data_IF_479022392870
#
_entry.id   IF_479022392870
#
_cell.length_a   1.000
_cell.length_b   1.000
_cell.length_c   1.000
_cell.angle_alpha   90.00
_cell.angle_beta   90.00
_cell.angle_gamma   90.00
#
_symmetry.space_group_name_H-M   'P 1'
#
loop_
_entity.id
_entity.type
_entity.pdbx_description
1 polymer ?
#
# COMPACT_ATOMS: atom_id res chain seq x y z
N UNK A 1 8.87 -22.46 -19.06
CA UNK A 1 8.38 -22.71 -19.96
C UNK A 1 6.84 -22.18 -20.11
N UNK A 2 5.94 -21.74 -18.84
CA UNK A 2 4.50 -21.21 -19.21
C UNK A 2 4.64 -19.94 -20.09
N UNK A 3 5.61 -19.38 -19.50
CA UNK A 3 5.78 -18.10 -19.63
C UNK A 3 6.16 -17.55 -21.41
N UNK A 4 7.36 -17.84 -21.11
CA UNK A 4 8.27 -18.13 -22.68
C UNK A 4 6.95 -18.21 -23.69
N UNK A 5 6.14 -19.39 -23.58
CA UNK A 5 5.25 -19.78 -24.35
C UNK A 5 4.08 -18.81 -24.93
N UNK A 6 3.50 -18.31 -23.69
CA UNK A 6 2.34 -17.51 -23.53
C UNK A 6 3.30 -15.65 -23.81
N UNK A 7 4.65 -15.49 -23.67
CA UNK A 7 5.26 -14.26 -24.32
C UNK A 7 5.81 -14.63 -25.91
N UNK A 8 5.63 -15.35 -26.46
CA UNK A 8 5.43 -15.69 -27.86
C UNK A 8 4.00 -15.54 -28.43
N UNK A 9 2.87 -16.30 -27.87
CA UNK A 9 1.86 -15.88 -28.26
C UNK A 9 1.28 -14.36 -28.25
N UNK A 10 1.77 -13.40 -27.49
CA UNK A 10 1.19 -12.00 -27.24
C UNK A 10 1.90 -11.34 -27.68
N UNK A 11 3.41 -11.45 -28.00
CA UNK A 11 4.02 -10.46 -28.49
C UNK A 11 4.77 -10.95 -29.57
N UNK A 12 4.62 -12.21 -30.03
CA UNK A 12 5.11 -12.66 -31.43
C UNK A 12 6.89 -12.62 -32.11
N UNK A 13 7.41 -11.67 -32.84
CA UNK A 13 8.59 -11.43 -32.95
C UNK A 13 9.20 -10.99 -31.89
N UNK A 14 8.71 -9.85 -30.94
CA UNK A 14 8.92 -9.06 -30.11
C UNK A 14 9.49 -10.02 -28.41
N UNK A 15 8.63 -11.18 -28.54
CA UNK A 15 9.03 -12.14 -27.42
C UNK A 15 10.22 -11.72 -26.65
N UNK A 16 11.42 -11.86 -27.27
CA UNK A 16 12.53 -11.54 -26.07
C UNK A 16 12.38 -10.86 -25.62
N UNK A 17 12.35 -9.17 -26.21
CA UNK A 17 12.00 -8.19 -26.07
C UNK A 17 11.00 -7.91 -24.62
N UNK A 18 10.34 -8.28 -24.79
CA UNK A 18 8.80 -8.42 -23.81
C UNK A 18 9.53 -9.45 -22.28
N UNK A 19 10.33 -10.44 -22.75
CA UNK A 19 10.54 -11.17 -21.90
C UNK A 19 11.78 -10.76 -20.73
N UNK A 20 12.64 -9.58 -21.60
CA UNK A 20 13.52 -8.76 -20.95
C UNK A 20 13.16 -7.85 -19.81
N UNK A 21 12.04 -7.00 -20.44
CA UNK A 21 11.39 -6.03 -19.96
C UNK A 21 10.76 -6.67 -18.83
N UNK A 22 10.08 -8.15 -18.48
CA UNK A 22 9.70 -8.12 -17.43
C UNK A 22 10.85 -8.35 -16.25
N UNK A 23 11.89 -9.22 -17.03
CA UNK A 23 12.48 -9.63 -15.78
C UNK A 23 13.29 -8.09 -15.45
N UNK A 24 13.74 -7.34 -16.01
CA UNK A 24 14.36 -5.86 -16.00
C UNK A 24 13.26 -5.62 -14.37
N UNK A 25 11.81 -5.54 -15.09
CA UNK A 25 11.14 -4.59 -14.05
C UNK A 25 11.02 -5.49 -12.83
N UNK A 26 10.76 -6.84 -13.02
CA UNK A 26 11.00 -7.89 -11.43
C UNK A 26 12.23 -7.30 -10.75
N UNK A 27 13.66 -7.15 -11.06
CA UNK A 27 14.91 -6.86 -10.24
C UNK A 27 14.91 -5.72 -9.97
N UNK A 28 14.29 -4.81 -10.69
CA UNK A 28 14.32 -3.17 -9.99
C UNK A 28 13.38 -3.15 -8.70
N UNK A 29 12.47 -3.72 -8.75
CA UNK A 29 10.96 -4.00 -8.07
C UNK A 29 11.78 -4.93 -6.50
N UNK A 30 12.60 -5.79 -6.71
CA UNK A 30 13.37 -6.65 -5.65
C UNK A 30 14.09 -5.93 -5.12
N UNK A 31 15.43 -5.22 -5.91
CA UNK A 31 16.08 -4.05 -5.48
C UNK A 31 15.89 -3.09 -4.61
N UNK A 32 14.33 -2.31 -5.09
CA UNK A 32 14.15 -1.36 -4.16
C UNK A 32 13.56 -2.36 -3.13
N UNK A 33 12.73 -3.66 -2.87
CA UNK A 33 11.98 -3.84 -1.92
C UNK A 33 13.22 -4.34 -0.79
N UNK A 34 14.24 -4.99 -0.78
CA UNK A 34 14.95 -5.48 -0.20
C UNK A 34 15.53 -4.37 0.31
N UNK A 35 16.39 -3.37 -0.54
CA UNK A 35 16.96 -1.71 0.39
C UNK A 35 15.87 -1.65 1.57
N UNK A 36 14.74 -0.96 1.22
CA UNK A 36 13.87 -0.68 1.77
C UNK A 36 13.51 -1.05 3.23
N UNK A 37 12.90 -2.54 2.89
CA UNK A 37 13.26 -3.43 4.25
C UNK A 37 14.36 -3.41 5.19
N UNK A 38 15.94 -3.46 4.12
CA UNK A 38 16.91 -3.91 5.12
C UNK A 38 17.04 -1.76 5.79
N UNK A 39 16.74 -0.65 5.14
CA UNK A 39 16.68 0.58 5.86
C UNK A 39 15.93 0.66 6.96
N UNK A 40 14.82 0.11 6.61
CA UNK A 40 13.65 0.24 7.89
C UNK A 40 14.14 -0.63 9.12
N UNK A 41 14.45 -1.97 8.57
CA UNK A 41 14.96 -2.40 10.15
C UNK A 41 15.89 -1.88 10.76
N UNK A 42 17.21 -1.58 10.36
CA UNK A 42 18.36 -0.42 10.71
C UNK A 42 18.03 0.81 11.19
N UNK A 43 17.05 1.05 10.82
CA UNK A 43 16.60 3.06 11.30
C UNK A 43 15.50 2.57 12.45
N UNK A 44 14.72 1.34 12.44
CA UNK A 44 13.29 1.14 13.79
C UNK A 44 14.14 0.12 14.84
N UNK A 45 15.23 -0.76 14.59
CA UNK A 45 15.37 -1.82 15.61
C UNK A 45 17.24 -1.08 16.12
N UNK A 46 17.88 -0.62 15.29
CA UNK A 46 19.12 -0.23 15.89
C UNK A 46 19.49 1.42 15.11
N UNK A 47 18.82 2.25 16.30
CA UNK A 47 18.83 3.36 16.22
C UNK A 47 20.04 4.24 16.09
N UNK A 48 21.16 3.62 16.88
CA UNK A 48 22.74 3.56 16.95
C UNK A 48 23.74 3.51 15.21
N UNK A 49 22.75 3.07 14.55
CA UNK A 49 23.21 2.91 13.12
C UNK A 49 22.15 3.34 12.15
N UNK A 50 21.04 4.43 12.52
CA UNK A 50 19.88 4.88 11.26
C UNK A 50 20.48 4.88 10.40
N UNK A 51 21.48 5.55 10.01
CA UNK A 51 22.24 6.66 8.82
C UNK A 51 23.74 5.33 8.11
N UNK A 52 24.04 4.64 8.74
CA UNK A 52 25.06 3.78 8.90
C UNK A 52 24.30 3.05 7.31
N UNK A 53 25.15 3.29 6.32
CA UNK A 53 25.27 2.78 4.58
C UNK A 53 25.83 1.38 4.83
N UNK A 54 27.11 1.40 5.57
CA UNK A 54 27.94 -0.28 5.30
C UNK A 54 26.62 -1.08 6.30
N UNK A 55 26.01 -0.72 6.81
CA UNK A 55 25.07 -2.02 8.04
C UNK A 55 23.79 -2.35 7.64
N UNK A 56 23.24 -1.13 6.46
CA UNK A 56 22.04 -1.07 5.61
C UNK A 56 22.82 -2.28 4.38
N UNK A 57 23.92 -1.66 3.98
CA UNK A 57 24.55 -3.06 2.90
C UNK A 57 24.74 -4.03 3.33
N UNK A 58 24.69 -4.51 4.84
CA UNK A 58 25.13 -5.87 4.86
C UNK A 58 23.72 -6.55 5.42
N UNK A 59 22.37 -5.82 5.45
CA UNK A 59 21.58 -5.88 6.01
C UNK A 59 20.41 -6.59 4.85
N UNK A 60 20.82 -5.99 4.04
CA UNK A 60 20.39 -6.16 2.16
C UNK A 60 20.86 -7.37 1.54
N UNK A 61 22.09 -7.86 1.55
CA UNK A 61 22.43 -8.88 1.75
C UNK A 61 22.37 -9.71 2.21
N UNK A 62 21.89 -9.92 2.98
CA UNK A 62 21.56 -10.90 4.36
C UNK A 62 19.86 -10.90 3.63
N UNK A 63 19.15 -10.53 3.38
CA UNK A 63 17.97 -10.74 2.82
C UNK A 63 18.06 -11.30 1.48
N UNK A 64 18.58 -10.63 0.87
CA UNK A 64 19.02 -11.42 -0.83
C UNK A 64 19.37 -12.51 -0.32
N UNK A 65 20.43 -13.46 0.32
CA UNK A 65 20.47 -14.63 0.78
C UNK A 65 19.78 -15.20 1.37
N UNK A 66 18.92 -14.82 2.25
CA UNK A 66 17.92 -15.62 2.82
C UNK A 66 16.48 -15.54 1.84
N UNK A 67 16.35 -14.58 1.03
CA UNK A 67 15.61 -14.97 -0.56
C UNK A 67 15.92 -15.75 -1.08
N UNK A 68 17.02 -15.78 -1.56
CA UNK A 68 17.91 -16.95 -2.41
C UNK A 68 17.43 -18.00 -2.16
N UNK A 69 17.64 -18.09 -0.75
CA UNK A 69 17.86 -20.09 -0.09
C UNK A 69 15.81 -20.44 0.01
N UNK A 70 15.29 -19.35 0.24
CA UNK A 70 13.72 -19.79 0.41
C UNK A 70 13.26 -19.72 -1.15
N UNK A 71 14.24 -19.16 -1.93
CA UNK A 71 13.50 -19.53 -3.27
C UNK A 71 13.56 -21.00 -3.91
N UNK A 72 14.68 -21.64 -3.53
CA UNK A 72 15.16 -22.74 -3.75
C UNK A 72 14.15 -23.91 -3.57
N UNK A 73 13.33 -23.94 -2.79
CA UNK A 73 12.43 -24.81 -2.40
C UNK A 73 11.48 -24.33 -2.07
N UNK A 74 10.50 -23.47 -2.44
CA UNK A 74 9.60 -22.97 -1.89
C UNK A 74 8.23 -23.53 -1.70
N UNK A 75 7.72 -22.84 -0.39
CA UNK A 75 6.46 -23.69 -0.09
C UNK A 75 5.22 -24.11 -0.31
N UNK A 76 4.73 -22.94 -0.77
CA UNK A 76 3.66 -22.32 -1.72
C UNK A 76 3.94 -22.19 -2.87
N UNK A 77 2.93 -21.91 -4.05
CA UNK A 77 2.83 -21.20 -5.35
C UNK A 77 2.65 -19.61 -4.81
N UNK A 78 3.77 -18.68 -6.40
CA UNK A 78 3.66 -17.07 -5.45
C UNK A 78 2.28 -16.61 -5.23
N UNK A 79 1.40 -16.97 -6.16
CA UNK A 79 -0.09 -16.55 -5.87
C UNK A 79 -0.77 -17.01 -5.05
N UNK A 80 -0.46 -18.58 -4.40
CA UNK A 80 -1.25 -18.78 -3.48
C UNK A 80 -0.33 -18.22 -1.33
N UNK A 81 0.53 -17.77 -2.00
CA UNK A 81 1.28 -16.89 -0.70
C UNK A 81 1.22 -15.73 -0.66
N UNK A 82 0.60 -14.61 -2.13
CA UNK A 82 0.49 -13.25 -1.94
C UNK A 82 -1.29 -13.38 -1.82
N UNK A 83 -2.07 -13.97 -1.96
CA UNK A 83 -3.32 -14.14 -1.35
C UNK A 83 -3.59 -14.27 -0.16
N UNK A 84 -2.51 -15.29 0.57
CA UNK A 84 -2.86 -15.81 1.85
C UNK A 84 -2.51 -15.25 2.83
N UNK A 85 -1.61 -14.33 2.79
CA UNK A 85 -0.56 -13.27 3.79
C UNK A 85 -0.69 -12.33 3.50
N UNK A 86 0.28 -11.91 2.41
CA UNK A 86 0.75 -10.32 1.81
C UNK A 86 -0.32 -9.54 1.69
N UNK A 87 -1.10 -9.90 0.74
CA UNK A 87 -2.27 -9.15 0.72
C UNK A 87 -3.26 -8.53 1.81
N UNK A 88 -3.29 -9.81 2.51
CA UNK A 88 -3.95 -9.88 4.25
C UNK A 88 -3.32 -9.14 4.88
N UNK A 89 -1.75 -8.60 4.76
CA UNK A 89 -0.83 -7.97 5.75
C UNK A 89 -1.44 -6.48 5.55
N UNK A 90 -1.51 -6.30 4.11
CA UNK A 90 -1.68 -4.98 3.53
C UNK A 90 -3.12 -4.18 3.78
N UNK A 91 -4.28 -4.95 4.25
CA UNK A 91 -5.36 -4.78 4.16
C UNK A 91 -5.71 -4.22 5.54
N UNK A 92 -5.00 -4.81 6.66
CA UNK A 92 -4.59 -4.00 7.82
C UNK A 92 -3.90 -3.16 8.03
N UNK A 93 -3.12 -2.90 7.45
CA UNK A 93 -2.03 -1.66 7.43
C UNK A 93 -2.47 -0.42 7.31
N UNK A 94 -3.20 -0.70 6.00
CA UNK A 94 -3.65 0.45 5.02
C UNK A 94 -4.64 1.32 5.75
N UNK A 95 -5.89 0.41 6.43
CA UNK A 95 -6.83 1.56 7.65
C UNK A 95 -5.79 2.66 8.63
N UNK A 96 -5.28 1.84 9.56
CA UNK A 96 -4.36 2.25 10.11
C UNK A 96 -3.64 3.24 9.74
N UNK A 97 -2.73 3.74 8.79
CA UNK A 97 -2.01 4.60 8.13
C UNK A 97 -3.12 5.49 8.01
N UNK A 98 -4.19 5.37 6.86
CA UNK A 98 -5.09 6.26 6.97
C UNK A 98 -6.11 6.88 7.84
N UNK A 99 -6.13 6.26 8.64
CA UNK A 99 -6.90 7.29 10.06
C UNK A 99 -5.36 7.46 11.09
N UNK A 100 -4.25 7.20 11.08
CA UNK A 100 -2.98 8.01 11.38
C UNK A 100 -3.05 10.05 11.11
N UNK A 101 -2.72 9.71 9.27
CA UNK A 101 -2.43 10.70 8.75
C UNK A 101 -3.84 11.86 8.98
N UNK A 102 -4.77 11.29 8.46
CA UNK A 102 -6.27 12.03 8.36
C UNK A 102 -7.12 11.94 9.80
N UNK A 103 -7.51 11.21 10.80
CA UNK A 103 -7.79 11.12 11.79
C UNK A 103 -6.89 11.15 13.09
N UNK A 104 -5.86 11.92 13.71
CA UNK A 104 -4.64 11.40 14.69
C UNK A 104 -5.35 11.33 16.17
N UNK A 105 -6.65 11.96 16.02
CA UNK A 105 -7.36 11.99 17.01
C UNK A 105 -8.22 10.38 17.65
N UNK A 106 -8.35 9.91 16.68
CA UNK A 106 -8.36 8.33 17.59
C UNK A 106 -7.56 7.40 18.70
N UNK A 107 -6.18 8.50 18.60
CA UNK A 107 -5.35 8.30 19.53
C UNK A 107 -4.61 6.78 19.04
N UNK A 108 -3.71 6.89 20.20
CA UNK A 108 -2.47 5.73 19.88
C UNK A 108 -2.64 4.05 20.59
N UNK A 109 -3.74 4.03 21.25
CA UNK A 109 -4.40 2.57 21.47
C UNK A 109 -5.20 2.07 20.99
N UNK A 110 -5.85 2.99 20.21
CA UNK A 110 -7.20 1.87 19.04
C UNK A 110 -6.27 2.33 18.22
N UNK A 111 -5.29 2.61 17.19
CA UNK A 111 -4.45 2.33 16.77
C UNK A 111 -3.32 0.79 16.57
N UNK A 112 -2.72 0.57 17.64
CA UNK A 112 -2.18 -0.42 18.62
C UNK A 112 -2.85 -1.64 18.25
N UNK A 113 -4.29 -1.37 19.08
CA UNK A 113 -5.36 -2.86 19.36
C UNK A 113 -5.54 -3.30 18.05
N UNK A 114 -6.02 -2.20 17.13
CA UNK A 114 -6.06 -2.69 15.52
C UNK A 114 -4.85 -3.31 14.86
N UNK A 115 -3.62 -3.17 15.18
CA UNK A 115 -2.79 -3.76 14.14
C UNK A 115 -2.25 -4.97 15.10
N UNK A 116 -2.28 -5.29 16.28
CA UNK A 116 -2.44 -6.38 17.15
C UNK A 116 -3.64 -7.85 16.54
N UNK A 117 -4.74 -6.97 16.69
CA UNK A 117 -6.18 -7.87 16.20
C UNK A 117 -5.54 -8.08 14.69
N UNK A 118 -5.36 -7.38 13.97
CA UNK A 118 -5.16 -7.69 12.63
C UNK A 118 -4.53 -8.92 12.16
N UNK A 119 -3.10 -8.38 13.29
CA UNK A 119 -1.74 -9.17 12.98
C UNK A 119 -2.46 -10.74 13.06
N UNK A 120 -2.97 -11.04 13.95
CA UNK A 120 -3.89 -12.13 15.00
C UNK A 120 -4.53 -12.77 13.84
N UNK A 121 -5.20 -11.80 13.01
CA UNK A 121 -6.43 -12.69 12.21
C UNK A 121 -5.36 -12.86 10.83
N UNK A 122 -4.48 -12.36 10.63
CA UNK A 122 -3.70 -12.87 9.46
C UNK A 122 -2.87 -13.85 9.67
N UNK A 123 -2.00 -14.20 11.11
CA UNK A 123 -1.40 -15.28 11.10
C UNK A 123 -2.56 -16.83 11.62
N UNK A 124 -3.53 -16.32 12.12
CA UNK A 124 -4.36 -17.58 12.04
C UNK A 124 -5.28 -18.09 10.85
N UNK A 125 -5.47 -16.99 9.94
CA UNK A 125 -5.64 -17.68 7.74
C UNK A 125 -4.68 -18.43 7.54
N UNK A 126 -3.50 -17.36 7.91
CA UNK A 126 -2.78 -18.23 7.07
C UNK A 126 -1.77 -19.62 7.70
N UNK A 127 -2.16 -20.03 8.64
CA UNK A 127 -2.06 -21.47 9.59
C UNK A 127 -3.62 -21.81 9.30
N UNK A 128 -4.44 -21.77 8.50
CA UNK A 128 -5.16 -22.66 8.41
C UNK A 128 -6.54 -22.78 9.12
N UNK A 129 -6.41 -22.17 10.29
CA UNK A 129 -7.22 -22.06 11.77
C UNK A 129 -8.80 -21.87 11.58
N UNK A 130 -8.07 -20.41 10.68
CA UNK A 130 -10.26 -20.45 10.09
C UNK A 130 -9.70 -19.60 8.96
N UNK A 131 -11.05 -19.85 8.44
CA UNK A 131 -11.24 -19.20 6.81
C UNK A 131 -12.10 -18.38 7.09
N UNK A 132 -11.99 -16.78 6.39
CA UNK A 132 -13.49 -16.15 6.46
C UNK A 132 -14.29 -16.03 5.16
N UNK A 133 -15.06 -15.82 5.23
CA UNK A 133 -16.75 -16.25 4.90
C UNK A 133 -16.44 -15.13 3.13
N UNK A 134 -15.63 -13.77 3.16
CA UNK A 134 -15.42 -13.13 1.96
C UNK A 134 -13.66 -13.19 2.10
N UNK A 135 -13.40 -12.86 0.65
CA UNK A 135 -11.67 -12.72 0.72
C UNK A 135 -11.00 -12.05 1.61
N UNK A 136 -10.51 -12.84 1.80
CA UNK A 136 -9.22 -12.06 2.93
C UNK A 136 -9.21 -10.61 3.25
N UNK A 137 -8.40 -10.48 2.03
CA UNK A 137 -8.13 -8.99 2.33
C UNK A 137 -9.22 -8.03 2.40
N UNK A 138 -10.77 -8.39 1.87
CA UNK A 138 -11.47 -7.39 2.17
C UNK A 138 -12.24 -7.50 3.82
N UNK A 139 -12.47 -9.06 4.16
CA UNK A 139 -12.83 -9.30 5.56
C UNK A 139 -11.59 -8.38 6.94
N UNK A 140 -10.20 -8.55 6.62
CA UNK A 140 -9.42 -7.65 7.55
C UNK A 140 -9.24 -6.32 7.26
N UNK A 141 -9.98 -6.05 6.44
CA UNK A 141 -9.83 -4.45 6.11
C UNK A 141 -10.89 -3.68 7.02
N UNK A 142 -12.02 -4.40 6.33
CA UNK A 142 -13.44 -4.61 7.28
C UNK A 142 -13.13 -4.06 8.50
N UNK A 143 -12.60 -5.35 9.26
CA UNK A 143 -12.62 -5.55 10.78
C UNK A 143 -11.71 -4.25 11.64
N UNK A 144 -10.53 -3.88 9.97
CA UNK A 144 -9.91 -3.15 11.03
C UNK A 144 -10.84 -1.84 11.09
N UNK A 145 -11.07 -1.70 10.23
CA UNK A 145 -12.50 -0.10 9.66
C UNK A 145 -12.62 -0.21 11.55
N UNK A 146 -13.58 -1.30 11.74
CA UNK A 146 -14.76 -1.31 12.41
C UNK A 146 -13.92 -1.06 14.19
N UNK A 147 -12.39 -1.71 14.27
CA UNK A 147 -12.06 -1.45 15.81
C UNK A 147 -11.80 -0.26 15.65
N UNK A 148 -10.93 0.43 14.39
CA UNK A 148 -10.78 2.08 14.41
C UNK A 148 -11.89 3.21 14.79
N UNK A 149 -13.13 2.86 14.30
CA UNK A 149 -14.08 3.51 14.30
C UNK A 149 -14.52 3.00 15.83
N UNK A 150 -14.86 1.72 16.86
CA UNK A 150 -15.06 1.61 17.62
C UNK A 150 -14.15 2.88 18.65
N UNK A 151 -12.91 2.12 18.49
CA UNK A 151 -11.55 3.04 19.19
C UNK A 151 -11.67 4.54 19.26
N UNK A 152 -12.16 4.98 18.32
CA UNK A 152 -12.40 6.81 17.35
C UNK A 152 -14.19 7.26 19.01
N UNK A 153 -14.75 5.71 18.39
CA UNK A 153 -16.23 6.37 19.54
C UNK A 153 -15.58 6.34 21.10
N UNK A 154 -15.07 5.81 21.37
CA UNK A 154 -14.40 5.52 22.91
C UNK A 154 -13.51 6.36 23.12
N UNK A 155 -12.98 6.97 22.36
CA UNK A 155 -11.92 8.31 22.49
C UNK A 155 -13.05 9.59 22.86
N UNK A 156 -13.90 9.25 22.01
CA UNK A 156 -15.18 11.12 21.87
C UNK A 156 -15.96 10.46 23.40
N UNK A 157 -15.87 9.34 24.13
CA UNK A 157 -16.85 9.36 24.98
C UNK A 157 -16.32 9.68 26.28
N UNK A 158 -15.55 9.27 26.08
CA UNK A 158 -14.39 9.55 27.53
C UNK A 158 -14.14 11.00 27.44
N UNK A 159 -13.93 11.90 26.20
CA UNK A 159 -13.01 13.28 26.08
C UNK A 159 -14.72 13.72 26.40
N UNK A 160 -15.49 13.47 25.96
CA UNK A 160 -16.80 14.06 26.60
C UNK A 160 -17.71 13.92 27.96
N UNK A 161 -17.08 13.32 28.74
CA UNK A 161 -16.96 13.57 30.38
C UNK A 161 -15.97 13.82 30.65
N UNK A 162 -14.85 14.30 30.18
CA UNK A 162 -14.34 15.61 30.81
C UNK A 162 -14.22 17.00 30.26
N UNK A 163 -15.48 17.08 29.29
CA UNK A 163 -15.50 18.42 29.38
C UNK A 163 -16.77 19.15 29.99
N UNK A 164 -16.99 18.58 31.38
CA UNK A 164 -17.80 19.56 32.18
C UNK A 164 -16.99 20.24 32.96
N UNK A 165 -15.25 20.55 32.91
CA UNK A 165 -14.26 20.96 33.36
C UNK A 165 -13.81 21.78 32.57
N UNK A 166 -14.58 22.48 31.35
CA UNK A 166 -13.60 23.23 30.43
C UNK A 166 -14.26 24.76 30.48
N UNK A 167 -12.76 25.33 30.62
CA UNK A 167 -12.89 26.60 29.27
C UNK A 167 -11.35 26.83 28.82
N UNK A 168 -10.36 26.25 29.07
CA UNK A 168 -9.11 26.59 29.10
C UNK A 168 -8.19 25.97 27.80
N UNK A 169 -8.81 24.74 27.41
CA UNK A 169 -8.39 23.93 25.79
C UNK A 169 -9.08 24.12 25.11
N UNK A 170 -10.40 25.85 24.38
CA UNK A 170 -11.02 25.62 23.97
C UNK A 170 -10.74 26.35 22.48
N UNK A 171 -8.98 26.27 22.09
CA UNK A 171 -8.69 26.44 20.68
C UNK A 171 -7.74 25.75 20.07
N UNK A 172 -6.71 25.22 20.86
CA UNK A 172 -4.97 24.90 20.35
C UNK A 172 -4.99 23.98 19.61
N UNK A 173 -5.82 22.57 19.21
CA UNK A 173 -5.40 21.57 18.07
C UNK A 173 -6.48 21.62 17.44
N UNK A 174 -6.15 22.59 16.24
CA UNK A 174 -7.07 22.78 15.35
C UNK A 174 -6.97 21.16 14.27
N UNK A 175 -8.27 21.08 14.03
CA UNK A 175 -8.30 19.57 12.81
C UNK A 175 -7.00 19.95 11.91
N UNK A 176 -6.50 19.19 11.50
CA UNK A 176 -5.17 19.20 10.31
C UNK A 176 -6.59 18.98 9.20
N UNK A 177 -7.16 20.40 9.09
CA UNK A 177 -8.22 20.66 7.75
C UNK A 177 -6.87 20.83 6.35
N UNK A 178 -7.00 19.69 5.82
CA UNK A 178 -6.34 19.22 4.92
C UNK A 178 -7.51 20.45 3.89
N UNK A 179 -6.94 21.92 3.57
CA UNK A 179 -8.04 22.50 2.42
C UNK A 179 -8.30 21.44 1.32
N UNK A 180 -7.23 20.27 0.96
CA UNK A 180 -7.25 19.81 -0.50
C UNK A 180 -8.25 18.62 -0.03
N UNK A 181 -8.59 17.80 1.16
CA UNK A 181 -9.85 16.43 1.40
C UNK A 181 -10.55 17.14 1.02
N UNK A 182 -11.39 17.67 0.14
CA UNK A 182 -12.55 17.84 -0.60
C UNK A 182 -13.18 16.70 -1.14
N UNK A 183 -14.61 16.61 -1.43
CA UNK A 183 -15.22 15.80 -1.73
C UNK A 183 -14.62 15.31 -2.61
N UNK A 184 -14.48 16.39 -3.49
CA UNK A 184 -13.80 16.57 -5.43
C UNK A 184 -12.98 15.45 -5.52
N UNK A 185 -11.65 15.79 -4.57
CA UNK A 185 -10.39 15.04 -4.61
C UNK A 185 -10.53 13.93 -4.33
N UNK A 186 -11.15 13.50 -3.18
CA UNK A 186 -11.81 11.96 -3.04
C UNK A 186 -12.32 11.55 -4.22
N UNK A 187 -13.14 11.69 -4.55
CA UNK A 187 -14.09 11.61 -5.90
C UNK A 187 -12.83 10.95 -7.06
N UNK A 188 -12.38 11.99 -6.99
CA UNK A 188 -11.18 11.87 -8.07
C UNK A 188 -10.12 11.34 -8.43
N UNK A 189 -9.67 9.91 -6.50
CA UNK A 189 -8.91 9.62 -6.50
C UNK A 189 -9.51 8.60 -6.76
N UNK A 190 -11.10 8.01 -6.39
CA UNK A 190 -11.79 6.91 -6.46
C UNK A 190 -11.77 6.61 -7.94
N UNK A 191 -12.07 7.47 -9.11
CA UNK A 191 -12.64 7.54 -10.01
C UNK A 191 -10.82 6.96 -11.11
N UNK A 192 -9.65 7.30 -10.87
CA UNK A 192 -8.95 7.08 -11.39
C UNK A 192 -8.21 5.72 -10.47
N UNK A 193 -8.83 5.00 -9.30
CA UNK A 193 -8.51 3.78 -8.85
C UNK A 193 -9.37 2.98 -9.67
N UNK A 194 -10.58 3.22 -9.77
CA UNK A 194 -11.17 2.71 -10.74
C UNK A 194 -10.84 2.60 -12.38
N UNK A 195 -10.48 3.69 -12.83
CA UNK A 195 -9.93 3.18 -14.31
C UNK A 195 -8.50 2.66 -14.18
N UNK A 196 -7.97 2.51 -13.55
CA UNK A 196 -6.59 1.69 -12.63
C UNK A 196 -7.18 0.14 -12.39
N UNK A 197 -7.95 0.25 -12.11
CA UNK A 197 -8.61 -1.72 -12.25
C UNK A 197 -8.87 -2.32 -13.47
N UNK A 198 -8.97 -1.62 -14.13
CA UNK A 198 -9.39 -2.23 -15.50
C UNK A 198 -10.70 -2.82 -16.00
N UNK A 199 -11.69 -3.39 -15.11
CA UNK A 199 -12.37 -4.47 -14.77
C UNK A 199 -12.94 -4.90 -16.20
N UNK A 200 -13.84 -3.26 -16.68
CA UNK A 200 -14.40 -3.49 -17.92
C UNK A 200 -13.56 -4.22 -19.04
N UNK A 201 -12.11 -4.24 -19.33
CA UNK A 201 -11.44 -4.75 -20.78
C UNK A 201 -10.90 -6.59 -20.01
N UNK A 202 -11.57 -7.18 -18.96
CA UNK A 202 -11.87 -8.94 -18.66
C UNK A 202 -12.18 -9.65 -19.43
N UNK A 203 -11.25 -10.06 -19.92
CA UNK A 203 -11.81 -10.87 -21.13
C UNK A 203 -12.23 -11.05 -22.05
N UNK A 204 -11.80 -9.75 -22.67
CA UNK A 204 -12.00 -9.40 -23.98
C UNK A 204 -10.27 -9.69 -24.95
N UNK A 205 -10.53 -9.97 -25.86
CA UNK A 205 -9.42 -10.31 -26.88
C UNK A 205 -8.79 -8.94 -27.19
N UNK A 206 -7.01 -9.20 -26.37
CA UNK A 206 -6.31 -7.84 -26.79
C UNK A 206 -6.15 -7.50 -28.22
N UNK A 207 -6.83 -6.14 -28.70
CA UNK A 207 -6.41 -5.33 -29.56
C UNK A 207 -4.81 -5.26 -29.78
N UNK A 208 -3.89 -5.41 -30.45
CA UNK A 208 -2.74 -5.43 -30.60
C UNK A 208 -2.44 -4.28 -31.56
N UNK A 209 -1.92 -2.91 -30.74
CA UNK A 209 -1.41 -1.73 -31.09
C UNK A 209 0.00 -1.60 -31.38
N UNK A 210 0.61 -1.68 -33.02
CA UNK A 210 2.14 -1.64 -32.72
C UNK A 210 2.71 -3.03 -32.38
N UNK A 211 1.97 -3.78 -31.95
CA UNK A 211 2.80 -5.43 -31.60
C UNK A 211 2.48 -5.27 -30.04
N UNK A 212 2.14 -4.16 -29.54
CA UNK A 212 1.91 -4.68 -27.95
C UNK A 212 0.46 -4.07 -27.98
N UNK A 213 0.19 -4.98 -26.70
CA UNK A 213 -1.40 -4.63 -26.02
C UNK A 213 -2.17 -3.34 -26.04
N UNK A 214 -2.99 -3.37 -26.03
CA UNK A 214 -3.89 -1.53 -26.04
C UNK A 214 -3.53 -1.30 -24.88
N UNK A 215 -4.40 -2.74 -23.71
CA UNK A 215 -4.69 -2.37 -22.49
C UNK A 215 -3.21 -1.22 -22.17
N UNK A 216 -1.61 -1.93 -22.72
CA UNK A 216 -0.42 -1.17 -22.05
C UNK A 216 -0.46 0.21 -21.89
N UNK A 217 -1.39 0.82 -23.53
CA UNK A 217 -0.98 1.89 -23.79
C UNK A 217 -2.12 2.84 -23.15
N UNK A 218 -3.04 2.41 -22.60
CA UNK A 218 -4.05 2.61 -21.80
C UNK A 218 -3.43 2.77 -20.38
N UNK A 219 -3.30 1.82 -19.90
CA UNK A 219 -2.07 1.89 -18.62
C UNK A 219 -1.52 3.04 -18.46
N UNK A 220 -0.34 3.43 -19.48
CA UNK A 220 0.25 4.34 -19.75
C UNK A 220 0.08 5.79 -19.75
N UNK A 221 -1.30 5.74 -20.54
CA UNK A 221 -2.25 7.10 -20.65
C UNK A 221 -2.42 7.55 -18.99
N UNK A 222 -3.24 6.38 -18.24
CA UNK A 222 -3.84 6.57 -16.92
C UNK A 222 -2.62 7.00 -16.19
N UNK A 223 -1.28 6.58 -16.03
CA UNK A 223 -0.45 7.08 -15.04
C UNK A 223 -0.14 8.35 -15.58
N UNK A 224 0.32 8.65 -16.67
CA UNK A 224 0.31 10.01 -17.07
C UNK A 224 -0.56 11.07 -16.98
N UNK A 225 -1.84 10.99 -17.12
CA UNK A 225 -2.93 11.35 -16.36
C UNK A 225 -2.63 11.86 -15.28
N UNK A 226 -2.29 10.70 -13.74
CA UNK A 226 -2.20 10.64 -12.47
C UNK A 226 -1.25 11.65 -12.32
N UNK A 227 0.06 11.43 -13.02
CA UNK A 227 1.21 12.09 -13.19
C UNK A 227 1.25 13.73 -13.10
N UNK A 228 0.27 14.45 -14.29
CA UNK A 228 -0.01 15.53 -14.20
C UNK A 228 -0.81 15.99 -12.97
N UNK A 229 -2.03 15.42 -12.80
CA UNK A 229 -2.58 15.67 -11.47
C UNK A 229 -1.85 15.83 -10.33
N UNK A 230 -0.88 14.81 -9.70
CA UNK A 230 -0.63 15.18 -8.67
C UNK A 230 0.52 16.86 -8.59
N UNK A 231 1.17 16.55 -10.12
CA UNK A 231 1.98 17.99 -10.63
C UNK A 231 1.02 18.91 -10.27
N UNK A 232 -0.28 19.22 -10.79
CA UNK A 232 -0.83 20.32 -10.57
C UNK A 232 -1.38 20.43 -9.10
N UNK A 233 -1.56 19.00 -8.33
CA UNK A 233 -1.98 19.51 -6.62
C UNK A 233 -0.67 20.31 -6.27
N UNK A 234 0.00 19.59 -6.58
CA UNK A 234 1.59 19.81 -6.14
C UNK A 234 1.65 21.55 -6.24
N UNK A 235 1.42 22.17 -7.34
CA UNK A 235 1.21 23.17 -7.59
C UNK A 235 0.81 24.48 -7.08
N UNK A 236 -0.62 24.03 -6.78
CA UNK A 236 -1.85 23.97 -5.72
C UNK A 236 -1.52 24.31 -4.54
N UNK A 237 -0.74 23.33 -3.86
CA UNK A 237 0.12 23.18 -2.94
C UNK A 237 0.77 24.58 -2.39
N UNK A 238 2.08 24.59 -3.21
CA UNK A 238 3.31 25.27 -2.89
C UNK A 238 2.50 26.88 -3.06
N UNK A 239 1.32 27.00 -3.88
CA UNK A 239 1.03 28.78 -4.07
C UNK A 239 0.08 29.25 -2.78
N UNK A 240 -0.30 27.61 -2.29
CA UNK A 240 -1.17 28.09 -0.68
C UNK A 240 -0.37 28.31 0.51
N UNK A 241 0.91 27.55 0.32
CA UNK A 241 1.60 27.59 1.78
C UNK A 241 3.08 28.92 1.63
N UNK A 242 2.33 29.67 0.38
CA UNK A 242 3.68 30.67 0.54
C UNK A 242 2.87 31.66 1.78
N UNK A 243 2.95 31.83 2.76
CA UNK A 243 2.85 32.63 3.59
C UNK A 243 3.87 33.32 3.80
N UNK A 244 3.87 34.33 3.75
CA UNK A 244 5.09 35.84 3.93
C UNK A 244 5.68 35.73 5.59
N UNK A 245 7.38 35.26 5.29
CA UNK A 245 7.58 35.14 6.29
C UNK A 245 7.40 36.71 7.63
#
# INVERSE_FOLDING_TARGET
>A
TIFTQLSVLAAGNWAPVFSIAALAALMSTMDSQLLSCASILVEDFIPSKKDSVPFIKIVTLLFALVSWLVSLKPPASILSFLTGTAFAGYAILAPVMLVAIYYPRTGKTAAFISLITGALLVFSQALKLWTPPIPAVFFNALVQVLILIAGFAFAQAIRRQQKDSALQQLEQSTLYKNKFLTPVSIAFALLLLLLGTDFWNYGMSPVLWFGIPSWVWYHCGVTLVLGIVCVIFYKAYSKTSSIPE
#
